data_IF_704121311940
#
_entry.id   IF_704121311940
#
_cell.length_a   1.000
_cell.length_b   1.000
_cell.length_c   1.000
_cell.angle_alpha   90.00
_cell.angle_beta   90.00
_cell.angle_gamma   90.00
#
_symmetry.space_group_name_H-M   'P 1'
#
loop_
_entity.id
_entity.type
_entity.pdbx_description
1 polymer ?
#
# COMPACT_ATOMS: atom_id res chain seq x y z
N UNK A 1 -4.24 2.58 5.13
CA UNK A 1 -4.93 3.92 5.14
C UNK A 1 -5.73 4.37 4.06
N UNK A 2 -6.93 4.84 3.91
CA UNK A 2 -7.28 5.27 2.77
C UNK A 2 -7.44 7.10 2.64
N UNK A 3 -7.41 7.56 1.52
CA UNK A 3 -6.68 8.86 0.69
C UNK A 3 -8.01 9.23 0.16
N UNK A 4 -8.23 10.74 -0.09
CA UNK A 4 -9.31 11.11 -0.56
C UNK A 4 -7.93 11.26 -1.79
N UNK A 5 -7.50 11.70 -2.05
CA UNK A 5 -6.10 12.48 -2.65
C UNK A 5 -5.22 11.18 -2.82
N UNK A 6 -4.59 10.93 -4.08
CA UNK A 6 -3.19 9.75 -4.06
C UNK A 6 -1.96 10.80 -4.70
N UNK A 7 -2.03 11.55 -3.89
CA UNK A 7 -0.56 12.67 -3.77
C UNK A 7 0.54 11.89 -2.76
N UNK A 8 1.73 12.53 -3.36
CA UNK A 8 3.02 12.22 -2.53
C UNK A 8 2.92 11.95 -1.77
N UNK A 9 2.21 13.41 -0.59
CA UNK A 9 1.56 12.91 1.29
C UNK A 9 1.52 11.91 1.56
N UNK A 10 0.23 11.63 0.47
CA UNK A 10 -0.24 10.29 1.02
C UNK A 10 0.28 8.76 0.81
N UNK A 11 1.11 9.00 0.05
CA UNK A 11 2.07 7.64 -0.47
C UNK A 11 2.99 7.71 0.47
N UNK A 12 4.10 9.06 1.21
CA UNK A 12 4.76 8.79 2.04
C UNK A 12 4.31 8.40 3.31
N UNK A 13 2.88 8.80 3.69
CA UNK A 13 2.67 8.27 5.16
C UNK A 13 1.86 6.97 4.86
N UNK A 14 1.24 6.40 4.02
CA UNK A 14 1.70 5.08 3.15
C UNK A 14 3.24 4.21 4.07
N UNK A 15 3.43 4.54 2.93
CA UNK A 15 5.10 3.63 3.31
C UNK A 15 5.28 3.51 5.01
N UNK A 16 5.51 4.77 5.40
CA UNK A 16 5.68 5.35 6.85
C UNK A 16 4.83 4.25 7.52
N UNK A 17 3.30 3.96 7.52
CA UNK A 17 2.79 3.56 8.33
C UNK A 17 2.78 1.83 8.23
N UNK A 18 3.19 1.48 6.97
CA UNK A 18 3.43 0.31 6.56
C UNK A 18 4.92 -0.11 7.12
N UNK A 19 6.08 0.23 7.02
CA UNK A 19 7.29 0.19 7.66
C UNK A 19 6.73 -0.13 9.17
N UNK A 20 6.53 1.03 9.99
CA UNK A 20 5.58 0.64 11.30
C UNK A 20 5.03 -0.43 11.82
N UNK A 21 4.10 -0.88 10.69
CA UNK A 21 3.55 -2.09 11.43
C UNK A 21 4.04 -3.33 10.72
N UNK A 22 5.05 -3.51 9.69
CA UNK A 22 5.42 -4.90 9.29
C UNK A 22 7.34 -4.98 8.91
N UNK A 23 7.89 -3.91 9.30
CA UNK A 23 9.12 -3.82 9.73
C UNK A 23 9.51 -3.28 8.40
N UNK A 24 11.47 -2.98 8.07
CA UNK A 24 11.73 -2.02 7.18
C UNK A 24 11.91 -3.38 6.08
N UNK A 25 11.60 -3.29 4.87
CA UNK A 25 11.80 -4.25 3.43
C UNK A 25 13.33 -3.73 3.04
N UNK A 26 13.32 -5.12 2.28
CA UNK A 26 14.43 -5.09 1.74
C UNK A 26 14.48 -4.38 0.26
N UNK A 27 13.39 -4.97 -0.25
CA UNK A 27 12.91 -4.56 -1.99
C UNK A 27 11.11 -4.19 -1.76
N UNK A 28 10.86 -3.27 -2.83
CA UNK A 28 9.25 -2.81 -2.75
C UNK A 28 9.21 -3.00 -4.01
N UNK A 29 7.95 -3.31 -4.50
CA UNK A 29 7.19 -3.59 -5.78
C UNK A 29 6.52 -2.51 -6.04
N UNK A 30 6.63 -1.79 -6.96
CA UNK A 30 5.19 -0.62 -6.94
C UNK A 30 4.46 -0.73 -8.32
N UNK A 31 3.28 -0.27 -8.74
CA UNK A 31 2.77 0.27 -10.04
C UNK A 31 4.03 1.18 -10.06
N UNK A 32 3.72 1.81 -11.49
CA UNK A 32 4.53 3.05 -12.00
C UNK A 32 4.20 4.05 -11.63
N UNK A 33 3.77 4.30 -10.78
CA UNK A 33 2.95 5.83 -9.93
C UNK A 33 3.74 6.49 -9.82
N UNK A 34 3.52 8.17 -10.44
CA UNK A 34 4.82 8.83 -10.02
C UNK A 34 4.39 9.53 -8.45
N UNK A 35 3.55 8.94 -7.93
CA UNK A 35 3.43 9.78 -6.49
C UNK A 35 3.95 8.55 -5.42
N UNK A 36 3.77 7.11 -5.60
CA UNK A 36 4.77 6.02 -4.92
C UNK A 36 6.06 6.10 -5.18
N UNK A 37 7.12 6.92 -6.32
CA UNK A 37 8.74 6.51 -6.38
C UNK A 37 8.70 8.04 -5.96
N UNK A 38 7.90 9.05 -5.75
CA UNK A 38 8.15 10.39 -4.73
C UNK A 38 8.13 9.93 -3.28
N UNK A 39 7.38 9.25 -2.69
CA UNK A 39 6.64 8.49 -1.74
C UNK A 39 7.78 7.56 -1.10
N UNK A 40 8.49 6.92 -1.72
CA UNK A 40 10.06 6.17 -1.24
C UNK A 40 10.57 6.71 -1.51
N UNK A 41 11.38 7.61 -2.69
CA UNK A 41 12.13 8.56 -1.94
C UNK A 41 12.38 9.30 -0.97
N UNK A 42 11.18 10.25 -0.94
CA UNK A 42 11.28 10.51 0.77
C UNK A 42 11.51 9.87 1.98
N UNK A 43 11.38 8.31 1.87
CA UNK A 43 11.63 7.38 2.90
C UNK A 43 12.79 7.07 2.92
N UNK A 44 13.52 7.18 2.06
CA UNK A 44 15.12 6.56 1.88
C UNK A 44 16.12 8.26 2.44
N UNK A 45 15.63 9.14 2.00
CA UNK A 45 16.25 10.39 2.51
C UNK A 45 15.98 10.25 3.89
N UNK A 46 14.85 9.76 4.40
CA UNK A 46 14.75 9.90 6.11
C UNK A 46 15.93 8.83 6.88
N UNK A 47 15.59 7.80 6.00
CA UNK A 47 16.86 6.69 6.24
C UNK A 47 18.22 6.97 6.46
N UNK A 48 18.38 7.79 5.50
CA UNK A 48 20.09 8.10 4.77
C UNK A 48 20.14 9.18 6.70
N UNK A 49 19.24 9.94 6.48
CA UNK A 49 19.35 11.11 8.01
C UNK A 49 19.44 10.67 9.32
N UNK A 50 19.08 9.53 8.82
CA UNK A 50 18.93 8.57 10.59
C UNK A 50 20.09 7.68 10.62
N UNK A 51 21.45 7.62 9.64
CA UNK A 51 22.53 6.83 9.68
C UNK A 51 22.14 5.47 9.52
N UNK A 52 20.90 4.87 9.21
CA UNK A 52 20.82 3.86 8.68
C UNK A 52 21.30 3.11 7.75
N UNK A 53 21.99 2.69 7.22
CA UNK A 53 22.47 2.36 5.70
C UNK A 53 21.52 1.12 4.96
N UNK A 54 20.16 2.14 5.52
CA UNK A 54 19.06 1.23 5.39
C UNK A 54 18.35 1.53 3.82
N UNK A 55 18.62 1.22 2.85
CA UNK A 55 18.17 1.86 1.33
C UNK A 55 16.80 0.57 1.13
N UNK A 56 14.95 1.17 0.61
CA UNK A 56 14.61 0.25 0.52
C UNK A 56 14.80 0.07 -1.18
N UNK A 57 15.02 -0.46 -2.17
CA UNK A 57 15.11 -1.11 -3.30
C UNK A 57 13.92 -1.07 -4.21
N UNK A 58 13.70 -0.47 -5.58
CA UNK A 58 12.37 -0.36 -5.95
C UNK A 58 12.70 -1.70 -6.90
N UNK A 59 11.41 -2.62 -7.41
CA UNK A 59 11.63 -3.55 -8.06
C UNK A 59 10.36 -3.18 -8.88
N UNK A 60 10.84 -3.69 -10.50
CA UNK A 60 9.61 -2.95 -11.56
C UNK A 60 9.73 -4.82 -12.04
N UNK A 61 8.70 -5.91 -12.10
CA UNK A 61 8.49 -7.07 -12.45
C UNK A 61 6.87 -6.87 -12.50
N UNK A 62 6.70 -6.98 -14.16
CA UNK A 62 5.18 -7.92 -14.38
C UNK A 62 4.63 -8.84 -13.42
N UNK A 63 5.43 -9.90 -13.26
CA UNK A 63 5.28 -11.06 -12.64
C UNK A 63 4.44 -10.46 -11.34
N UNK A 64 5.33 -9.69 -10.60
CA UNK A 64 5.21 -9.28 -9.40
C UNK A 64 3.77 -8.58 -9.25
N UNK A 65 3.87 -7.70 -9.97
CA UNK A 65 3.25 -6.67 -10.20
C UNK A 65 1.38 -7.25 -10.61
N UNK A 66 1.07 -8.31 -11.43
CA UNK A 66 -0.10 -9.09 -11.75
C UNK A 66 0.01 -10.23 -10.07
N UNK A 67 0.77 -10.33 -9.64
CA UNK A 67 0.38 -11.31 -8.31
C UNK A 67 -0.78 -10.36 -7.49
N UNK A 68 -0.14 -8.75 -6.96
CA UNK A 68 -0.35 -8.44 -6.25
C UNK A 68 -2.37 -7.55 -6.86
N UNK A 69 -2.21 -7.23 -8.32
CA UNK A 69 -3.74 -7.26 -8.77
C UNK A 69 -4.26 -8.12 -8.88
N UNK A 70 -4.06 -9.41 -8.55
CA UNK A 70 -4.88 -10.52 -8.55
C UNK A 70 -5.53 -10.70 -7.09
N UNK A 71 -4.44 -10.10 -6.25
CA UNK A 71 -5.28 -10.05 -4.63
C UNK A 71 -6.37 -9.10 -4.43
N UNK A 72 -5.47 -7.62 -5.15
CA UNK A 72 -6.32 -6.36 -5.44
C UNK A 72 -7.99 -6.56 -5.85
N UNK A 73 -7.74 -7.91 -7.09
CA UNK A 73 -9.20 -7.74 -8.05
C UNK A 73 -10.07 -8.51 -6.93
N UNK A 74 -10.08 -9.67 -5.52
CA UNK A 74 -11.27 -9.94 -5.15
C UNK A 74 -11.87 -8.91 -4.57
N UNK A 75 -10.75 -7.93 -3.80
CA UNK A 75 -11.34 -6.97 -3.31
C UNK A 75 -11.78 -6.06 -3.85
N UNK A 76 -11.39 -5.68 -5.26
CA UNK A 76 -12.50 -4.78 -6.05
C UNK A 76 -13.58 -5.54 -6.15
N UNK A 77 -13.84 -6.52 -6.79
CA UNK A 77 -14.82 -7.44 -6.72
C UNK A 77 -15.87 -7.37 -6.33
N UNK A 78 -15.43 -7.29 -4.49
CA UNK A 78 -16.56 -7.58 -3.57
C UNK A 78 -17.08 -6.01 -3.19
N UNK A 79 -16.35 -4.76 -3.94
CA UNK A 79 -16.85 -3.66 -3.43
C UNK A 79 -17.20 -2.81 -5.24
N UNK A 80 -17.38 -3.31 -6.15
CA UNK A 80 -17.81 -3.23 -7.00
C UNK A 80 -19.25 -3.01 -7.49
N UNK A 81 -20.03 -3.85 -6.51
CA UNK A 81 -21.75 -3.86 -6.35
C UNK A 81 -22.19 -2.93 -5.84
N UNK A 82 -21.26 -2.30 -4.64
CA UNK A 82 -21.77 -1.68 -3.73
C UNK A 82 -22.10 0.19 -3.96
N UNK A 83 -21.93 0.56 -5.96
CA UNK A 83 -21.49 2.02 -6.16
C UNK A 83 -20.33 2.60 -5.13
N UNK A 84 -19.52 1.87 -5.16
CA UNK A 84 -18.43 2.85 -4.03
C UNK A 84 -19.02 3.17 -2.55
N UNK A 85 -18.15 3.25 -1.50
CA UNK A 85 -18.67 4.16 -0.04
C UNK A 85 -18.65 5.89 0.25
N UNK A 86 -19.69 6.18 0.22
CA UNK A 86 -20.29 7.48 0.48
C UNK A 86 -19.22 8.39 1.69
N UNK A 87 -18.81 7.53 2.38
CA UNK A 87 -17.98 7.95 3.77
C UNK A 87 -16.20 7.11 3.67
N UNK A 88 -15.20 7.65 3.67
CA UNK A 88 -13.98 7.21 4.13
C UNK A 88 -14.01 6.44 5.71
N UNK A 89 -14.12 6.80 6.80
CA UNK A 89 -14.17 5.88 7.79
C UNK A 89 -15.25 4.49 7.34
N UNK A 90 -16.63 4.35 6.89
CA UNK A 90 -17.34 3.54 6.48
C UNK A 90 -16.46 2.37 5.36
N UNK A 91 -15.77 3.08 4.46
CA UNK A 91 -14.72 2.30 3.63
C UNK A 91 -14.28 1.68 4.45
N UNK A 92 -12.79 2.08 5.15
CA UNK A 92 -12.26 1.75 6.21
C UNK A 92 -12.33 0.54 6.58
N UNK A 93 -13.68 0.75 7.51
CA UNK A 93 -14.17 -0.18 8.69
C UNK A 93 -14.38 -1.67 7.46
N UNK A 94 -15.49 -1.32 6.34
CA UNK A 94 -15.55 -2.59 5.56
C UNK A 94 -14.68 -2.73 5.10
N UNK A 95 -13.56 -2.14 4.36
CA UNK A 95 -12.25 -3.01 3.78
C UNK A 95 -11.74 -4.09 4.90
N UNK A 96 -11.28 -3.07 5.89
CA UNK A 96 -10.63 -4.27 7.28
C UNK A 96 -11.30 -5.42 7.45
N UNK A 97 -12.75 -5.20 7.04
CA UNK A 97 -13.90 -6.33 7.86
C UNK A 97 -13.54 -7.68 6.83
N UNK A 98 -13.56 -7.17 5.39
CA UNK A 98 -12.82 -8.11 4.18
C UNK A 98 -11.91 -8.43 4.02
N UNK A 99 -10.72 -7.73 4.36
CA UNK A 99 -9.45 -8.21 4.89
C UNK A 99 -9.26 -9.31 5.80
N UNK A 100 -9.71 -8.76 6.93
CA UNK A 100 -9.54 -9.90 8.17
C UNK A 100 -10.43 -11.29 7.56
N UNK A 101 -11.65 -10.90 7.14
CA UNK A 101 -12.46 -12.13 6.65
C UNK A 101 -11.73 -13.53 5.52
N UNK A 102 -10.95 -12.61 4.61
CA UNK A 102 -10.20 -13.15 3.61
C UNK A 102 -8.69 -14.03 4.60
N UNK A 103 -8.18 -13.24 5.36
CA UNK A 103 -6.72 -13.96 6.09
C UNK A 103 -7.52 -15.30 7.01
N UNK A 104 -9.13 -14.96 7.60
CA UNK A 104 -9.34 -16.24 8.55
C UNK A 104 -9.72 -17.01 7.36
N UNK A 105 -9.54 -16.70 5.90
CA UNK A 105 -10.32 -17.77 5.50
C UNK A 105 -8.95 -18.95 4.59
N UNK A 106 -8.17 -18.05 4.56
CA UNK A 106 -6.71 -18.41 4.23
C UNK A 106 -5.63 -19.28 4.86
N UNK A 107 -6.38 -19.27 6.35
CA UNK A 107 -5.56 -19.73 7.46
C UNK A 107 -6.11 -21.33 7.46
#
# INVERSE_FOLDING_TARGET
MLSNKRDTTAARKFFANAIYNNGIPKRITTDQSKSNAAGIKEVNKIFKRLSKSFKIDTVRSKFLNNIIERDYWFNKSLTRPTFGFKNLTSAAATLTGIEITNVIRKE
#
